data_IF_497260686507
#
_entry.id   IF_497260686507
#
_cell.length_a   1.000
_cell.length_b   1.000
_cell.length_c   1.000
_cell.angle_alpha   90.00
_cell.angle_beta   90.00
_cell.angle_gamma   90.00
#
_symmetry.space_group_name_H-M   'P 1'
#
loop_
_entity.id
_entity.type
_entity.pdbx_description
1 polymer ?
#
# COMPACT_ATOMS: atom_id res chain seq x y z
N UNK A 1 -51.94 15.90 -8.59
CA UNK A 1 -51.87 14.50 -8.25
C UNK A 1 -51.14 13.75 -9.01
N UNK A 2 -49.73 13.42 -8.71
CA UNK A 2 -48.94 12.94 -9.54
C UNK A 2 -47.34 12.94 -8.74
N UNK A 3 -47.40 12.19 -7.82
CA UNK A 3 -46.54 11.32 -8.11
C UNK A 3 -44.54 11.37 -7.74
N UNK A 4 -44.54 11.25 -6.59
CA UNK A 4 -42.94 11.03 -5.90
C UNK A 4 -43.01 10.13 -6.54
N UNK A 5 -42.13 9.92 -7.20
CA UNK A 5 -40.71 9.46 -7.66
C UNK A 5 -39.55 9.22 -6.58
N UNK A 6 -39.70 8.26 -5.71
CA UNK A 6 -38.48 7.90 -5.18
C UNK A 6 -37.06 7.57 -5.91
N UNK A 7 -36.29 8.10 -6.23
CA UNK A 7 -34.99 7.83 -7.19
C UNK A 7 -34.25 7.49 -6.06
N UNK A 8 -33.66 6.49 -5.79
CA UNK A 8 -32.83 5.56 -4.69
C UNK A 8 -31.56 6.39 -4.93
N UNK A 9 -30.92 6.92 -3.17
CA UNK A 9 -29.61 7.70 -4.08
C UNK A 9 -28.34 6.33 -4.14
N UNK A 10 -28.08 6.35 -5.26
CA UNK A 10 -27.18 6.03 -6.08
C UNK A 10 -25.70 6.08 -4.99
N UNK A 11 -25.17 5.60 -3.94
CA UNK A 11 -23.64 5.01 -3.53
C UNK A 11 -22.81 6.35 -4.95
N UNK A 12 -22.67 7.39 -4.67
CA UNK A 12 -20.93 7.77 -5.13
C UNK A 12 -20.17 7.48 -4.25
N UNK A 13 -19.64 6.53 -4.31
CA UNK A 13 -18.47 5.63 -4.04
C UNK A 13 -17.14 6.58 -4.56
N UNK A 14 -16.61 6.91 -3.68
CA UNK A 14 -14.80 7.33 -3.55
C UNK A 14 -14.26 7.29 -4.98
N UNK A 15 -14.57 8.58 -5.88
CA UNK A 15 -13.53 9.02 -6.71
C UNK A 15 -12.63 9.78 -6.05
N UNK A 16 -11.71 9.44 -5.29
CA UNK A 16 -10.46 10.13 -5.10
C UNK A 16 -9.72 10.40 -6.49
N UNK A 17 -9.85 11.66 -7.00
CA UNK A 17 -9.35 12.29 -7.87
C UNK A 17 -7.76 12.35 -7.91
N UNK A 18 -6.72 11.38 -8.07
CA UNK A 18 -5.25 11.42 -7.98
C UNK A 18 -4.94 12.21 -9.24
N UNK A 19 -4.85 13.14 -8.45
CA UNK A 19 -4.27 14.44 -9.39
C UNK A 19 -3.41 13.89 -10.39
N UNK A 20 -2.98 13.82 -11.67
CA UNK A 20 -2.50 13.37 -12.85
C UNK A 20 -1.02 14.17 -12.67
N UNK A 21 0.09 13.43 -11.60
CA UNK A 21 1.29 13.20 -11.91
C UNK A 21 2.07 13.10 -12.53
N UNK A 22 2.64 14.05 -13.33
CA UNK A 22 3.68 13.88 -14.51
C UNK A 22 4.41 12.97 -14.15
N UNK A 23 4.57 11.29 -14.69
CA UNK A 23 4.97 10.45 -14.99
C UNK A 23 6.19 10.47 -15.84
N UNK A 24 7.48 10.80 -15.09
CA UNK A 24 8.74 10.95 -15.22
C UNK A 24 9.10 9.53 -15.58
N UNK A 25 9.85 9.49 -17.35
CA UNK A 25 10.31 7.70 -17.71
C UNK A 25 11.38 7.63 -16.28
N UNK A 26 11.21 6.70 -15.45
CA UNK A 26 11.54 5.83 -14.48
C UNK A 26 12.36 4.71 -15.16
N UNK A 27 13.47 5.04 -15.37
CA UNK A 27 14.29 3.83 -15.72
C UNK A 27 13.98 2.53 -14.87
N UNK A 28 13.54 1.38 -15.36
CA UNK A 28 13.30 0.45 -14.23
C UNK A 28 14.85 -0.12 -14.12
N UNK A 29 14.96 -0.15 -12.67
CA UNK A 29 16.84 -0.99 -12.47
C UNK A 29 16.72 -2.09 -13.14
N UNK A 30 17.73 -2.74 -13.32
CA UNK A 30 18.07 -4.21 -13.73
C UNK A 30 17.48 -5.16 -12.51
N UNK A 31 17.17 -4.71 -11.16
CA UNK A 31 16.53 -6.01 -10.68
C UNK A 31 14.81 -6.22 -10.78
N UNK A 32 14.57 -4.83 -11.45
CA UNK A 32 12.76 -4.47 -11.57
C UNK A 32 12.86 -5.67 -12.68
N UNK A 33 13.71 -5.23 -13.58
CA UNK A 33 13.59 -6.15 -14.87
C UNK A 33 13.92 -7.62 -14.79
N UNK A 34 14.55 -8.19 -14.02
CA UNK A 34 14.64 -9.52 -13.42
C UNK A 34 13.42 -10.06 -12.72
N UNK A 35 12.93 -8.92 -11.71
CA UNK A 35 11.52 -9.43 -11.31
C UNK A 35 10.25 -9.85 -11.94
N UNK A 36 10.05 -8.91 -12.82
CA UNK A 36 9.34 -9.00 -13.82
C UNK A 36 9.14 -10.04 -14.66
N UNK A 37 10.41 -10.36 -15.32
CA UNK A 37 10.77 -11.72 -15.57
C UNK A 37 9.97 -13.19 -14.86
N UNK A 38 10.36 -12.95 -14.07
CA UNK A 38 9.92 -13.87 -12.78
C UNK A 38 8.70 -13.78 -12.46
N UNK A 39 7.60 -12.96 -12.73
CA UNK A 39 6.68 -12.69 -12.10
C UNK A 39 6.18 -13.01 -13.47
N UNK A 40 6.68 -13.08 -14.54
CA UNK A 40 5.53 -13.45 -15.87
C UNK A 40 5.92 -14.82 -16.01
N UNK A 41 7.09 -15.48 -15.29
CA UNK A 41 7.03 -17.09 -14.98
C UNK A 41 6.07 -17.83 -13.97
N UNK A 42 5.84 -17.07 -13.00
CA UNK A 42 5.02 -17.87 -11.82
C UNK A 42 4.49 -16.38 -11.12
N UNK A 43 3.27 -16.01 -11.75
CA UNK A 43 2.27 -15.04 -11.57
C UNK A 43 1.90 -14.85 -10.27
N UNK A 44 1.62 -16.17 -10.26
CA UNK A 44 0.28 -16.43 -8.83
C UNK A 44 1.60 -16.16 -7.19
N UNK A 45 2.51 -16.21 -7.47
CA UNK A 45 3.88 -16.02 -6.79
C UNK A 45 3.67 -14.82 -6.45
N UNK A 46 3.06 -14.46 -4.98
CA UNK A 46 2.81 -12.99 -4.63
C UNK A 46 4.34 -12.45 -3.84
N UNK A 47 5.07 -13.67 -3.23
CA UNK A 47 6.16 -13.23 -2.68
C UNK A 47 7.10 -12.49 -3.79
N UNK A 48 6.91 -11.95 -5.11
CA UNK A 48 8.18 -11.50 -6.23
C UNK A 48 7.24 -10.55 -5.87
N UNK A 49 5.95 -10.21 -6.20
CA UNK A 49 4.89 -8.57 -6.18
C UNK A 49 4.88 -7.58 -5.15
N UNK A 50 5.24 -8.39 -3.61
CA UNK A 50 5.91 -7.89 -2.86
C UNK A 50 7.80 -7.50 -2.65
N UNK A 51 8.77 -8.32 -3.35
CA UNK A 51 9.89 -8.03 -3.61
C UNK A 51 10.26 -6.83 -4.21
N UNK A 52 9.05 -6.88 -5.12
CA UNK A 52 9.40 -5.87 -6.26
C UNK A 52 8.90 -4.55 -6.05
N UNK A 53 7.55 -4.36 -5.06
CA UNK A 53 7.29 -3.41 -4.26
C UNK A 53 8.32 -2.59 -3.06
N UNK A 54 9.03 -3.97 -2.81
CA UNK A 54 10.14 -3.39 -1.74
C UNK A 54 11.08 -2.73 -2.29
N UNK A 55 11.45 -3.06 -3.76
CA UNK A 55 12.88 -2.42 -4.62
C UNK A 55 11.76 -0.75 -4.86
N UNK A 56 11.01 -1.37 -4.72
CA UNK A 56 10.11 0.27 -5.16
C UNK A 56 10.19 1.40 -4.47
N UNK A 57 10.13 0.54 -3.13
CA UNK A 57 10.06 1.29 -1.88
C UNK A 57 11.49 2.05 -1.75
N UNK A 58 12.75 1.41 -1.65
CA UNK A 58 14.28 1.30 -1.99
C UNK A 58 14.40 2.64 -2.91
N UNK A 59 13.69 2.47 -4.41
CA UNK A 59 14.06 3.57 -5.56
C UNK A 59 12.83 4.70 -5.23
N UNK A 60 12.63 5.02 -4.19
CA UNK A 60 11.34 5.85 -3.72
C UNK A 60 10.40 5.89 -4.75
N UNK A 61 9.89 5.16 -5.26
CA UNK A 61 8.84 5.17 -6.44
C UNK A 61 7.43 4.65 -6.00
N UNK A 62 6.87 5.24 -4.94
CA UNK A 62 6.57 4.81 -3.65
C UNK A 62 5.03 4.45 -4.78
N UNK A 63 4.32 4.90 -5.68
CA UNK A 63 3.51 4.94 -6.56
C UNK A 63 3.00 3.41 -7.01
N UNK A 64 4.37 2.91 -7.45
CA UNK A 64 4.45 1.83 -8.27
C UNK A 64 4.57 0.50 -7.25
N UNK A 65 5.33 0.82 -6.02
CA UNK A 65 5.43 0.09 -4.36
C UNK A 65 3.43 0.22 -4.20
N UNK A 66 3.02 1.10 -3.99
CA UNK A 66 1.85 0.87 -3.90
C UNK A 66 0.70 -0.12 -4.44
N UNK A 67 1.05 -0.12 -6.10
CA UNK A 67 0.19 -0.81 -6.54
C UNK A 67 0.53 -2.37 -6.19
N UNK A 68 2.27 -2.66 -6.18
CA UNK A 68 2.45 -4.18 -6.25
C UNK A 68 1.67 -4.54 -4.75
N UNK A 69 1.86 -3.68 -3.64
CA UNK A 69 1.44 -4.16 -2.43
C UNK A 69 -0.42 -4.24 -2.16
N UNK A 70 -0.56 -3.35 -2.71
CA UNK A 70 -2.23 -3.79 -3.10
C UNK A 70 -2.33 -4.29 -3.83
N UNK A 71 -1.85 -5.45 -4.91
CA UNK A 71 -2.08 -6.84 -5.51
C UNK A 71 -2.46 -7.77 -4.50
N UNK A 72 -0.65 -7.57 -3.91
CA UNK A 72 -0.52 -8.89 -2.63
C UNK A 72 -2.03 -8.49 -1.53
N UNK A 73 -1.99 -7.75 -1.12
CA UNK A 73 -3.47 -7.40 -0.23
C UNK A 73 -4.77 -7.89 -0.81
N UNK A 74 -4.52 -7.86 -2.10
CA UNK A 74 -6.15 -8.31 -2.62
C UNK A 74 -5.94 -9.52 -2.65
N UNK A 75 -5.05 -10.67 -2.61
CA UNK A 75 -4.77 -12.14 -2.49
C UNK A 75 -4.62 -12.78 -1.00
N UNK A 76 -4.05 -11.52 -0.17
CA UNK A 76 -3.26 -12.02 1.15
C UNK A 76 -4.04 -10.65 1.84
N UNK A 77 -5.28 -10.32 2.12
CA UNK A 77 -5.98 -9.29 2.97
C UNK A 77 -4.78 -9.56 4.64
N UNK A 78 -4.56 -10.78 4.71
CA UNK A 78 -4.10 -10.96 6.54
C UNK A 78 -2.58 -10.59 6.76
N UNK A 79 -2.03 -10.47 5.30
CA UNK A 79 -0.75 -10.03 5.38
C UNK A 79 -0.09 -8.92 5.98
N UNK A 80 0.31 -8.98 7.28
CA UNK A 80 0.85 -8.32 7.79
C UNK A 80 2.01 -7.20 7.41
N UNK A 81 3.25 -8.17 7.05
CA UNK A 81 4.22 -7.80 6.32
C UNK A 81 3.65 -6.92 4.96
N UNK A 82 2.18 -7.04 4.35
CA UNK A 82 1.67 -5.89 2.93
C UNK A 82 1.18 -5.01 3.71
N UNK A 83 0.59 -5.11 4.93
CA UNK A 83 -0.02 -4.14 5.11
C UNK A 83 1.41 -2.74 5.96
N UNK A 84 2.15 -3.10 6.38
CA UNK A 84 3.45 -2.70 6.40
C UNK A 84 4.05 -1.97 5.78
N UNK A 85 4.25 -2.62 4.56
CA UNK A 85 5.09 -1.96 3.63
C UNK A 85 4.11 -1.16 2.37
N UNK A 86 2.53 -1.50 2.21
CA UNK A 86 1.98 -0.66 2.13
C UNK A 86 1.87 0.90 2.83
N UNK A 87 1.89 0.57 3.60
CA UNK A 87 1.74 2.21 4.77
C UNK A 87 3.43 2.83 4.03
N UNK A 88 4.07 1.95 4.24
CA UNK A 88 5.52 2.76 4.17
C UNK A 88 5.14 3.34 2.90
N UNK A 89 5.24 2.74 1.79
CA UNK A 89 4.81 3.57 0.24
C UNK A 89 3.48 5.06 0.56
N UNK A 90 2.70 4.81 1.24
CA UNK A 90 1.69 5.59 1.37
C UNK A 90 2.37 7.18 2.28
N UNK A 91 3.00 6.84 3.30
CA UNK A 91 3.45 7.73 4.16
C UNK A 91 5.16 8.59 2.94
N UNK A 92 5.82 8.17 2.00
CA UNK A 92 6.26 8.42 0.86
C UNK A 92 5.52 9.19 -0.07
N UNK A 93 4.49 8.63 -0.25
CA UNK A 93 3.23 9.68 -1.30
C UNK A 93 2.95 10.60 -0.35
N UNK A 94 3.19 11.03 0.62
CA UNK A 94 2.49 12.30 1.45
C UNK A 94 1.22 11.46 2.12
N UNK A 95 0.46 10.38 1.72
CA UNK A 95 -0.93 10.24 2.30
C UNK A 95 -0.57 9.53 3.42
N UNK A 96 -0.32 10.62 4.55
CA UNK A 96 -0.24 9.95 5.91
C UNK A 96 -1.56 9.32 6.82
N UNK A 97 -2.81 10.37 5.92
CA UNK A 97 -3.97 9.86 6.62
C UNK A 97 -4.38 8.25 6.58
N UNK A 98 -3.46 7.90 5.48
CA UNK A 98 -4.09 6.52 4.39
C UNK A 98 -2.85 5.79 5.64
N UNK A 99 -2.00 6.01 5.52
CA UNK A 99 -0.84 5.45 5.85
C UNK A 99 -1.49 5.09 7.42
N UNK A 100 -1.32 6.11 8.21
CA UNK A 100 -1.84 5.29 9.92
C UNK A 100 -2.83 4.66 10.13
N UNK A 101 -4.18 4.65 9.15
CA UNK A 101 -4.80 3.36 9.23
C UNK A 101 -4.16 1.77 9.21
N UNK A 102 -3.42 1.99 7.99
CA UNK A 102 -2.64 0.64 7.94
C UNK A 102 -1.69 0.18 9.00
N UNK A 103 -1.14 1.12 9.71
CA UNK A 103 0.02 0.89 10.54
C UNK A 103 -1.14 0.56 11.35
N UNK A 104 -1.81 1.45 12.47
CA UNK A 104 -2.44 1.10 13.33
C UNK A 104 -3.23 -0.83 13.24
N UNK A 105 -3.85 -0.81 11.84
CA UNK A 105 -4.15 -2.44 11.69
C UNK A 105 -3.36 -3.01 12.18
N UNK A 106 -2.06 -3.18 11.41
CA UNK A 106 -0.72 -3.58 11.92
C UNK A 106 -0.28 -3.90 12.93
N UNK A 107 -0.51 -2.69 13.76
CA UNK A 107 -0.17 -2.62 15.51
C UNK A 107 -0.75 -3.78 16.10
N UNK A 108 -2.03 -3.13 15.77
CA UNK A 108 -3.21 -3.78 16.28
C UNK A 108 -2.98 -5.61 16.41
N UNK A 109 -2.65 -5.96 15.80
CA UNK A 109 -2.66 -7.88 14.82
C UNK A 109 -1.32 -7.57 15.55
N UNK A 110 -0.31 -7.22 15.35
CA UNK A 110 1.46 -8.02 16.01
C UNK A 110 1.43 -7.53 17.21
N UNK A 111 0.81 -6.82 17.75
CA UNK A 111 0.35 -6.37 19.02
C UNK A 111 0.64 -8.22 19.85
N UNK A 112 -0.28 -9.00 19.73
CA UNK A 112 -0.39 -10.32 20.01
C UNK A 112 0.73 -11.42 19.87
N UNK A 113 1.21 -11.05 18.66
CA UNK A 113 2.17 -12.02 17.90
C UNK A 113 3.74 -11.47 18.28
N UNK A 114 4.74 -12.09 19.14
CA UNK A 114 5.98 -12.17 19.42
C UNK A 114 6.98 -12.12 18.63
N UNK A 115 6.89 -12.54 17.30
CA UNK A 115 6.94 -12.84 15.99
C UNK A 115 7.50 -11.77 15.40
N UNK A 116 6.73 -10.67 15.42
CA UNK A 116 6.73 -9.45 15.07
C UNK A 116 7.15 -8.29 15.53
N UNK A 117 8.42 -8.51 16.26
CA UNK A 117 8.69 -7.65 17.63
C UNK A 117 9.50 -6.36 16.91
N UNK A 118 9.92 -7.12 15.76
CA UNK A 118 11.20 -6.04 15.17
C UNK A 118 10.23 -4.86 14.08
N UNK A 119 9.50 -5.09 13.45
CA UNK A 119 8.19 -4.95 12.40
C UNK A 119 7.41 -3.86 13.26
N UNK A 120 6.85 -4.27 14.46
CA UNK A 120 5.97 -3.36 15.69
C UNK A 120 6.70 -2.05 15.86
N UNK A 121 7.76 -2.07 16.10
CA UNK A 121 8.43 -1.21 16.59
C UNK A 121 8.99 -0.05 15.82
N UNK A 122 9.41 -0.38 14.36
CA UNK A 122 9.36 0.02 13.14
C UNK A 122 7.57 0.63 12.87
N UNK A 123 6.79 -0.10 13.01
CA UNK A 123 5.13 0.14 12.13
C UNK A 123 5.00 1.83 13.91
N UNK A 124 5.30 1.32 14.75
CA UNK A 124 5.68 2.70 15.51
C UNK A 124 6.02 4.01 16.01
N UNK A 125 7.66 3.49 15.39
CA UNK A 125 8.04 5.00 14.85
C UNK A 125 7.67 5.54 13.64
N UNK A 126 7.41 5.00 12.66
CA UNK A 126 6.50 5.18 11.72
C UNK A 126 5.08 6.48 11.99
N UNK A 127 4.64 5.32 12.56
CA UNK A 127 3.30 6.55 12.89
C UNK A 127 3.59 7.46 14.01
N UNK A 128 4.10 7.52 14.88
CA UNK A 128 4.49 8.68 15.51
C UNK A 128 5.42 9.70 14.75
N UNK A 129 6.33 9.53 13.54
CA UNK A 129 6.95 10.59 12.99
C UNK A 129 5.71 10.92 12.04
N UNK A 130 4.40 10.38 11.47
CA UNK A 130 3.78 10.80 10.51
C UNK A 130 2.46 11.49 11.17
N UNK A 131 2.59 11.12 12.52
CA UNK A 131 1.55 12.10 13.75
C UNK A 131 1.94 13.27 14.20
N UNK A 132 3.52 13.33 14.57
CA UNK A 132 4.22 14.59 15.17
C UNK A 132 4.34 15.35 14.04
N UNK A 133 4.17 15.30 12.92
CA UNK A 133 4.98 16.15 11.48
C UNK A 133 3.41 17.59 11.45
N UNK A 134 2.96 17.73 12.04
CA UNK A 134 1.70 18.86 12.33
C UNK A 134 2.31 20.19 13.12
#
# INVERSE_FOLDING_TARGET
>A
MKNYISIPILLLSLAVHAEDGAMCPHHDSHQVKMLNEKISAAPDDLSLRSERGQHYLAEEKFDKAAADFQFVLTHQPESLQAHLDMAKALVGMDKTAAAQNYLQQYIEKASSNQQHASQLEEAQVLLKEITQVK
#
